data_IF_375569399238
#
_entry.id   IF_375569399238
#
_cell.length_a   1.000
_cell.length_b   1.000
_cell.length_c   1.000
_cell.angle_alpha   90.00
_cell.angle_beta   90.00
_cell.angle_gamma   90.00
#
_symmetry.space_group_name_H-M   'P 1'
#
loop_
_entity.id
_entity.type
_entity.pdbx_description
1 polymer ?
#
# COMPACT_ATOMS: atom_id res chain seq x y z
N UNK A 1 63.17 -36.34 -3.85
CA UNK A 1 62.19 -36.35 -4.78
C UNK A 1 61.09 -36.45 -4.41
N UNK A 2 60.20 -35.29 -4.86
CA UNK A 2 58.80 -35.31 -3.99
C UNK A 2 57.48 -36.37 -4.60
N UNK A 3 57.25 -36.44 -3.30
CA UNK A 3 55.88 -37.20 -3.93
C UNK A 3 54.69 -36.39 -3.28
N UNK A 4 53.97 -35.98 -4.81
CA UNK A 4 52.51 -35.49 -4.98
C UNK A 4 51.63 -36.18 -4.69
N UNK A 5 50.92 -36.04 -3.45
CA UNK A 5 49.71 -36.93 -3.15
C UNK A 5 48.83 -36.51 -3.90
N UNK A 6 47.64 -37.46 -4.56
CA UNK A 6 46.37 -36.63 -5.48
C UNK A 6 45.74 -36.02 -4.38
N UNK A 7 45.19 -34.81 -4.87
CA UNK A 7 44.43 -33.84 -3.84
C UNK A 7 42.67 -34.09 -4.61
N UNK A 8 42.56 -35.64 -3.94
CA UNK A 8 41.19 -35.79 -3.79
C UNK A 8 40.23 -34.99 -2.96
N UNK A 9 40.50 -33.79 -3.74
CA UNK A 9 38.97 -33.25 -2.96
C UNK A 9 37.66 -33.65 -3.37
N UNK A 10 36.80 -33.74 -2.64
CA UNK A 10 35.84 -34.77 -2.89
C UNK A 10 34.63 -33.53 -3.75
N UNK A 11 34.80 -33.93 -4.74
CA UNK A 11 33.54 -32.50 -5.89
C UNK A 11 32.35 -32.83 -4.82
N UNK A 12 31.87 -33.15 -4.24
CA UNK A 12 31.16 -33.25 -3.23
C UNK A 12 30.74 -32.11 -2.56
N UNK A 13 31.91 -31.51 -1.93
CA UNK A 13 31.82 -30.13 -1.12
C UNK A 13 31.36 -28.77 -1.79
N UNK A 14 31.95 -28.76 -2.99
CA UNK A 14 32.22 -27.63 -4.20
C UNK A 14 30.40 -27.20 -4.55
N UNK A 15 29.77 -28.71 -4.98
CA UNK A 15 28.21 -28.09 -5.12
C UNK A 15 27.23 -27.49 -4.26
N UNK A 16 27.81 -27.92 -2.46
CA UNK A 16 26.72 -26.91 -1.45
C UNK A 16 26.72 -25.50 -1.62
N UNK A 17 27.84 -24.86 -2.41
CA UNK A 17 27.84 -23.80 -2.62
C UNK A 17 27.05 -22.69 -3.11
N UNK A 18 26.70 -23.46 -4.60
CA UNK A 18 26.11 -22.95 -5.37
C UNK A 18 24.59 -22.67 -5.20
N UNK A 19 23.68 -22.90 -3.97
CA UNK A 19 22.56 -22.73 -3.55
C UNK A 19 22.01 -21.66 -3.77
N UNK A 20 21.49 -20.93 -4.70
CA UNK A 20 21.02 -18.90 -4.34
C UNK A 20 19.87 -19.19 -3.10
N UNK A 21 20.38 -18.58 -2.23
CA UNK A 21 19.64 -17.86 -1.10
C UNK A 21 18.43 -16.69 -2.10
N UNK A 22 17.17 -17.36 -1.75
CA UNK A 22 15.86 -16.80 -2.34
C UNK A 22 15.73 -16.24 -1.21
N UNK A 23 16.18 -14.60 -0.75
CA UNK A 23 15.29 -14.11 0.54
C UNK A 23 14.09 -13.81 -0.30
N UNK A 24 12.72 -13.99 0.46
CA UNK A 24 11.58 -13.82 -0.01
C UNK A 24 11.51 -12.26 0.85
N UNK A 25 11.35 -11.51 0.29
CA UNK A 25 10.83 -9.90 1.07
C UNK A 25 9.71 -9.70 1.28
N UNK A 26 9.31 -10.36 2.40
CA UNK A 26 8.08 -10.00 3.17
C UNK A 26 7.23 -8.44 3.66
N UNK A 27 7.22 -7.44 2.11
CA UNK A 27 7.42 -6.29 2.82
C UNK A 27 6.01 -6.01 3.81
N UNK A 28 5.02 -6.96 3.71
CA UNK A 28 3.80 -6.47 4.07
C UNK A 28 4.07 -6.91 5.47
N UNK A 29 4.87 -7.52 6.07
CA UNK A 29 5.02 -7.38 7.72
C UNK A 29 5.97 -6.29 7.97
N UNK A 30 6.74 -6.22 7.02
CA UNK A 30 7.68 -5.28 7.24
C UNK A 30 6.94 -3.86 7.84
N UNK A 31 6.28 -3.82 6.67
CA UNK A 31 4.94 -2.28 6.75
C UNK A 31 4.57 -2.50 8.34
N UNK A 32 3.59 -3.59 8.48
CA UNK A 32 3.29 -3.41 9.91
C UNK A 32 4.09 -3.09 10.81
N UNK A 33 5.50 -3.66 10.50
CA UNK A 33 6.33 -3.45 11.81
C UNK A 33 6.81 -2.22 11.87
N UNK A 34 6.98 -1.38 10.90
CA UNK A 34 7.33 -0.30 10.62
C UNK A 34 6.38 1.07 11.15
N UNK A 35 4.87 0.49 11.40
CA UNK A 35 3.85 1.15 11.61
C UNK A 35 3.39 1.05 13.24
N UNK A 36 3.91 -0.19 13.68
CA UNK A 36 4.30 -0.43 14.85
C UNK A 36 5.32 0.39 15.79
N UNK A 37 6.46 0.38 15.53
CA UNK A 37 7.45 0.99 15.97
C UNK A 37 7.24 2.22 15.80
N UNK A 38 6.55 3.03 14.11
CA UNK A 38 6.01 4.88 14.57
C UNK A 38 4.93 5.06 15.22
N UNK A 39 4.02 4.18 15.84
CA UNK A 39 3.07 4.28 17.05
C UNK A 39 3.46 4.16 18.11
N UNK A 40 4.51 3.48 18.55
CA UNK A 40 5.25 3.07 20.08
C UNK A 40 6.38 4.49 20.28
N UNK A 41 6.44 5.24 19.05
CA UNK A 41 7.64 6.47 19.14
C UNK A 41 8.62 5.97 19.21
N UNK A 42 8.88 5.20 18.42
CA UNK A 42 10.22 4.10 18.42
C UNK A 42 11.12 4.43 17.06
N UNK A 43 10.38 4.83 15.71
CA UNK A 43 10.50 5.47 15.15
C UNK A 43 10.20 6.58 14.48
N UNK A 44 10.35 7.65 14.99
CA UNK A 44 10.14 8.94 14.58
C UNK A 44 10.41 9.71 13.78
N UNK A 45 11.31 8.81 12.72
CA UNK A 45 11.97 9.50 10.97
C UNK A 45 10.63 9.81 10.82
N UNK A 46 11.06 11.28 9.75
CA UNK A 46 10.38 11.89 9.14
C UNK A 46 9.76 10.92 7.48
N UNK A 47 10.54 9.96 7.25
CA UNK A 47 10.54 9.08 6.28
C UNK A 47 10.82 7.51 6.50
N UNK A 48 9.14 7.10 6.80
CA UNK A 48 9.48 5.50 7.31
C UNK A 48 8.73 4.74 5.95
N UNK A 49 8.88 3.25 6.05
CA UNK A 49 7.91 2.50 5.36
C UNK A 49 6.40 2.69 5.39
N UNK A 50 5.88 2.71 6.91
CA UNK A 50 4.62 2.82 6.98
C UNK A 50 4.28 3.93 6.33
N UNK A 51 4.32 5.29 6.86
CA UNK A 51 4.14 6.48 6.03
C UNK A 51 3.91 6.76 4.71
N UNK A 52 5.08 6.11 3.66
CA UNK A 52 5.53 6.00 2.43
C UNK A 52 4.06 5.01 2.07
N UNK A 53 3.84 3.81 2.64
CA UNK A 53 2.93 3.13 2.23
C UNK A 53 1.62 3.70 1.93
N UNK A 54 0.95 4.74 3.22
CA UNK A 54 -0.40 5.22 3.60
C UNK A 54 0.07 6.97 2.28
N UNK A 55 0.80 7.28 2.05
CA UNK A 55 1.31 8.11 0.70
C UNK A 55 0.42 7.26 -0.41
N UNK A 56 0.99 6.53 -0.64
CA UNK A 56 0.92 5.63 -1.98
C UNK A 56 -0.65 5.04 -1.77
N UNK A 57 -0.87 4.87 -0.94
CA UNK A 57 -2.38 4.39 -0.47
C UNK A 57 -3.66 4.97 -0.78
N UNK A 58 -3.18 6.11 -0.39
CA UNK A 58 -3.86 7.67 -0.51
C UNK A 58 -4.21 7.51 -1.90
N UNK A 59 -2.81 7.88 -2.64
CA UNK A 59 -3.20 8.41 -3.81
C UNK A 59 -4.35 7.11 -4.78
N UNK A 60 -3.62 5.68 -4.46
CA UNK A 60 -4.51 4.78 -4.85
C UNK A 60 -6.22 4.86 -5.00
N UNK A 61 -6.40 5.36 -3.67
CA UNK A 61 -7.39 5.02 -3.08
C UNK A 61 -8.45 6.44 -3.71
N UNK A 62 -8.17 7.14 -4.09
CA UNK A 62 -8.70 8.42 -4.55
C UNK A 62 -8.83 8.34 -6.11
N UNK A 63 -7.88 7.10 -6.59
CA UNK A 63 -8.06 6.93 -8.02
C UNK A 63 -9.28 5.73 -8.12
N UNK A 64 -9.08 5.14 -7.27
CA UNK A 64 -10.43 3.47 -7.34
C UNK A 64 -11.73 3.95 -6.94
N UNK A 65 -12.37 2.87 -7.49
CA UNK A 65 -14.46 3.04 -7.38
C UNK A 65 -14.45 2.47 -5.95
N UNK A 66 -13.70 1.66 -5.23
CA UNK A 66 -13.68 1.36 -3.91
C UNK A 66 -14.05 3.04 -2.97
N UNK A 67 -13.28 4.08 -3.40
CA UNK A 67 -13.33 5.38 -3.12
C UNK A 67 -14.76 5.89 -3.30
N UNK A 68 -15.38 5.27 -4.42
CA UNK A 68 -16.67 6.10 -4.29
C UNK A 68 -17.63 4.94 -4.01
N UNK A 69 -18.91 6.11 -2.85
CA UNK A 69 -19.79 5.70 -1.96
C UNK A 69 -20.71 4.57 -3.25
N UNK A 70 -20.31 3.45 -3.11
CA UNK A 70 -21.51 2.07 -4.07
C UNK A 70 -22.34 2.27 -3.41
N UNK A 71 -23.86 2.52 -3.72
CA UNK A 71 -24.80 2.43 -2.99
C UNK A 71 -25.06 1.34 -2.91
N UNK A 72 -25.82 0.64 -1.69
CA UNK A 72 -25.99 -0.45 -1.10
C UNK A 72 -26.87 -1.21 -1.78
N UNK A 73 -27.24 -0.89 -2.92
CA UNK A 73 -28.01 -1.90 -3.80
C UNK A 73 -26.71 -2.64 -5.04
N UNK A 74 -25.87 -3.16 -4.38
CA UNK A 74 -25.13 -4.35 -4.87
C UNK A 74 -25.83 -5.23 -5.63
N UNK A 75 -27.07 -5.20 -7.22
CA UNK A 75 -27.05 -6.19 -7.42
C UNK A 75 -25.52 -6.49 -8.51
N UNK A 76 -25.07 -7.56 -8.16
CA UNK A 76 -24.02 -8.40 -8.56
C UNK A 76 -24.11 -8.25 -10.32
N UNK A 77 -23.67 -7.17 -10.64
CA UNK A 77 -23.71 -6.44 -12.22
C UNK A 77 -21.92 -6.52 -12.69
N UNK A 78 -21.91 -7.42 -13.20
CA UNK A 78 -20.37 -7.34 -13.44
C UNK A 78 -20.21 -6.44 -14.30
N UNK A 79 -19.18 -5.46 -13.83
CA UNK A 79 -19.35 -4.02 -14.40
C UNK A 79 -19.06 -4.70 -15.70
N UNK A 80 -19.45 -2.95 -16.69
CA UNK A 80 -19.87 -3.68 -18.17
C UNK A 80 -17.98 -3.32 -18.34
N UNK A 81 -17.58 -4.31 -19.35
CA UNK A 81 -16.44 -4.26 -20.00
C UNK A 81 -15.71 -3.01 -20.54
N UNK A 82 -15.00 -2.43 -19.76
CA UNK A 82 -14.58 -0.83 -20.22
C UNK A 82 -13.51 -1.15 -21.27
N UNK A 83 -14.22 -0.06 -22.56
CA UNK A 83 -13.95 -0.63 -24.06
C UNK A 83 -11.89 0.08 -24.16
N UNK A 84 -11.59 -0.72 -24.71
CA UNK A 84 -10.27 0.23 -24.85
C UNK A 84 -9.86 1.24 -25.27
N UNK A 85 -10.31 2.03 -25.66
CA UNK A 85 -10.40 3.64 -25.86
C UNK A 85 -10.72 4.10 -24.13
N UNK A 86 -11.59 3.92 -22.82
CA UNK A 86 -11.86 3.72 -21.92
C UNK A 86 -10.08 3.96 -21.44
N UNK A 87 -9.96 2.66 -21.37
CA UNK A 87 -8.45 2.25 -20.57
C UNK A 87 -7.28 2.63 -21.38
N UNK A 88 -7.16 3.40 -22.76
CA UNK A 88 -6.15 3.72 -22.98
C UNK A 88 -6.28 5.36 -22.51
N UNK A 89 -7.01 6.05 -22.98
CA UNK A 89 -7.72 7.66 -22.82
C UNK A 89 -7.29 7.68 -20.90
N UNK A 90 -7.69 6.71 -19.78
CA UNK A 90 -7.14 7.19 -18.37
C UNK A 90 -5.55 7.03 -18.69
N UNK A 91 -4.92 5.72 -19.14
CA UNK A 91 -3.60 5.81 -18.96
C UNK A 91 -3.14 7.04 -19.51
N UNK A 92 -3.47 7.92 -20.29
CA UNK A 92 -2.80 8.86 -21.04
C UNK A 92 -2.97 10.21 -20.57
N UNK A 93 -4.37 10.21 -19.32
CA UNK A 93 -4.46 11.52 -19.14
C UNK A 93 -5.15 11.69 -17.20
N UNK A 94 -4.80 10.48 -17.10
CA UNK A 94 -4.68 10.07 -15.36
C UNK A 94 -2.83 11.14 -14.81
N UNK A 95 -2.13 11.36 -15.81
CA UNK A 95 -0.83 12.38 -15.15
C UNK A 95 -1.04 13.88 -15.47
N UNK A 96 -2.38 14.25 -15.75
CA UNK A 96 -3.04 15.02 -15.46
C UNK A 96 -4.21 15.91 -14.29
N UNK A 97 -3.69 15.92 -13.28
CA UNK A 97 -4.41 15.71 -12.18
C UNK A 97 -5.53 16.95 -11.79
N UNK A 98 -6.28 16.99 -12.09
CA UNK A 98 -7.39 17.91 -11.91
C UNK A 98 -8.87 18.05 -12.06
N UNK A 99 -9.04 17.07 -12.50
CA UNK A 99 -10.82 16.76 -13.30
C UNK A 99 -11.46 15.53 -11.82
N UNK A 100 -10.83 15.23 -10.98
CA UNK A 100 -11.22 14.58 -9.69
C UNK A 100 -11.95 14.63 -8.67
N UNK A 101 -11.97 16.55 -8.84
CA UNK A 101 -12.52 17.02 -7.57
C UNK A 101 -13.96 17.22 -8.09
N UNK A 102 -14.53 16.84 -8.89
CA UNK A 102 -16.17 17.25 -9.56
C UNK A 102 -17.23 16.32 -9.15
N UNK A 103 -17.14 15.18 -7.76
CA UNK A 103 -18.03 14.52 -7.72
C UNK A 103 -17.82 14.19 -6.03
N UNK A 104 -17.60 15.41 -5.11
CA UNK A 104 -17.66 15.13 -3.80
C UNK A 104 -18.98 14.71 -3.11
N UNK A 105 -19.70 14.59 -3.86
CA UNK A 105 -20.83 13.91 -2.99
C UNK A 105 -21.08 12.25 -3.20
N UNK A 106 -20.18 11.82 -4.20
CA UNK A 106 -19.77 9.91 -4.17
C UNK A 106 -18.89 9.66 -3.60
N UNK A 107 -17.77 10.21 -2.87
CA UNK A 107 -16.82 9.57 -2.14
C UNK A 107 -16.88 9.00 -0.59
N UNK A 108 -16.35 8.23 -0.36
CA UNK A 108 -16.56 8.10 1.28
C UNK A 108 -15.21 8.63 2.22
N UNK A 109 -14.15 9.29 1.68
CA UNK A 109 -13.34 10.14 2.65
C UNK A 109 -13.34 11.22 1.61
N UNK A 110 -12.70 12.41 2.36
CA UNK A 110 -12.67 13.84 2.13
C UNK A 110 -11.56 14.60 2.49
N UNK A 111 -10.57 14.29 1.65
CA UNK A 111 -9.06 15.24 2.68
C UNK A 111 -8.49 15.93 1.50
N UNK A 112 -8.90 17.56 2.66
CA UNK A 112 -8.24 18.51 2.03
C UNK A 112 -7.47 19.06 1.86
N UNK A 113 -7.27 20.08 0.97
CA UNK A 113 -6.26 20.75 -0.10
C UNK A 113 -5.36 20.97 0.58
N UNK A 114 -5.90 21.66 2.46
CA UNK A 114 -4.88 22.60 3.24
C UNK A 114 -3.87 21.97 3.93
N UNK A 115 -4.53 20.60 3.73
CA UNK A 115 -3.09 19.48 4.40
C UNK A 115 -2.05 19.25 3.93
N UNK A 116 -0.60 19.36 4.67
CA UNK A 116 0.67 18.74 3.50
C UNK A 116 0.26 17.02 4.00
N UNK A 117 0.54 16.41 2.21
CA UNK A 117 0.29 15.04 2.46
C UNK A 117 1.18 14.08 3.47
N UNK A 118 2.52 14.88 4.01
CA UNK A 118 3.00 13.97 4.94
C UNK A 118 2.93 13.98 6.36
N UNK A 119 1.72 14.99 6.79
CA UNK A 119 1.03 15.22 8.22
C UNK A 119 -0.50 14.55 7.89
N UNK A 120 -1.12 14.07 7.25
CA UNK A 120 -1.88 13.01 6.64
C UNK A 120 -1.98 11.59 7.07
N UNK A 121 -0.04 11.31 6.51
CA UNK A 121 -0.14 10.00 6.50
C UNK A 121 0.51 9.46 7.86
N UNK A 122 1.09 10.63 8.34
CA UNK A 122 1.69 10.11 10.10
C UNK A 122 0.47 10.43 10.82
N UNK A 123 -0.67 11.26 10.66
CA UNK A 123 -1.88 11.30 10.86
C UNK A 123 -2.82 9.77 11.18
N UNK A 124 -2.93 9.31 9.79
CA UNK A 124 -3.07 7.81 9.92
C UNK A 124 -2.33 6.65 10.28
N UNK A 125 -1.25 6.89 10.17
CA UNK A 125 -0.24 6.44 10.82
C UNK A 125 -0.40 6.14 12.20
N UNK A 126 -0.75 7.52 12.71
CA UNK A 126 -1.34 7.36 14.40
C UNK A 126 -2.50 6.89 14.79
N UNK A 127 -3.48 7.03 14.01
CA UNK A 127 -4.82 6.55 14.22
C UNK A 127 -5.36 5.46 13.71
N UNK A 128 -4.77 4.71 12.88
CA UNK A 128 -5.01 3.29 12.14
C UNK A 128 -5.02 2.21 13.37
N UNK A 129 -5.79 1.29 13.43
CA UNK A 129 -6.03 0.81 14.75
C UNK A 129 -5.50 -0.60 14.37
N UNK A 130 -4.17 -1.19 14.44
CA UNK A 130 -3.10 -2.00 14.31
C UNK A 130 -3.82 -3.49 14.57
N UNK A 131 -5.18 -3.28 16.04
CA UNK A 131 -5.01 -4.51 16.51
C UNK A 131 -6.02 -5.18 15.58
N UNK A 132 -6.46 -4.54 14.61
CA UNK A 132 -7.52 -5.38 13.74
C UNK A 132 -6.82 -6.08 12.42
N UNK A 133 -5.42 -5.82 12.39
CA UNK A 133 -4.23 -6.62 11.19
C UNK A 133 -4.06 -8.11 11.18
N UNK A 134 -4.66 -8.04 12.73
CA UNK A 134 -4.98 -9.70 13.23
C UNK A 134 -5.93 -10.66 12.44
N UNK A 135 -7.16 -9.83 11.65
CA UNK A 135 -8.43 -9.97 11.28
C UNK A 135 -8.62 -9.71 10.30
N UNK A 136 -8.18 -8.02 9.67
CA UNK A 136 -8.34 -7.40 8.59
C UNK A 136 -7.14 -7.54 7.64
N UNK A 137 -7.31 -7.00 6.54
CA UNK A 137 -6.43 -6.63 5.78
C UNK A 137 -5.66 -5.51 5.58
N UNK A 138 -4.39 -4.87 5.37
CA UNK A 138 -3.91 -3.63 6.40
C UNK A 138 -4.53 -2.42 5.24
N UNK A 139 -4.98 -2.62 4.07
CA UNK A 139 -5.71 -2.13 2.87
C UNK A 139 -7.25 -1.46 3.56
N UNK A 140 -7.88 -2.63 4.08
CA UNK A 140 -8.63 -2.30 4.71
C UNK A 140 -9.43 -1.48 5.61
N UNK A 141 -7.90 -1.95 6.71
CA UNK A 141 -7.75 -0.98 8.18
C UNK A 141 -7.69 0.30 7.81
N UNK A 142 -6.58 0.81 6.79
CA UNK A 142 -6.67 1.80 6.11
C UNK A 142 -7.53 2.69 5.48
N UNK A 143 -8.17 1.87 4.55
CA UNK A 143 -9.49 2.40 4.31
C UNK A 143 -10.58 3.01 5.18
N UNK A 144 -10.94 2.23 6.28
CA UNK A 144 -11.86 2.60 7.25
C UNK A 144 -11.32 3.91 7.93
N UNK A 145 -10.27 3.83 8.68
CA UNK A 145 -9.23 4.77 9.45
C UNK A 145 -9.44 6.30 8.44
N UNK A 146 -9.17 6.00 7.24
CA UNK A 146 -9.25 7.00 6.35
C UNK A 146 -10.64 7.73 6.52
N UNK A 147 -12.04 7.22 5.94
CA UNK A 147 -13.28 7.44 6.31
C UNK A 147 -13.62 8.23 7.78
N UNK A 148 -12.81 7.42 8.48
CA UNK A 148 -12.87 7.70 10.15
C UNK A 148 -12.51 9.05 10.46
N UNK A 149 -11.28 9.51 10.08
CA UNK A 149 -10.57 10.89 10.31
C UNK A 149 -10.97 11.89 9.21
N UNK A 150 -11.58 11.45 7.98
CA UNK A 150 -11.74 12.25 6.57
C UNK A 150 -13.05 12.19 6.34
N UNK A 151 -13.93 12.15 6.71
CA UNK A 151 -14.94 12.40 6.83
C UNK A 151 -15.93 13.25 5.65
N UNK A 152 -16.53 13.01 4.48
CA UNK A 152 -16.75 14.07 3.56
C UNK A 152 -17.87 14.92 4.11
N UNK A 153 -17.91 16.05 4.19
CA UNK A 153 -19.48 17.02 5.01
C UNK A 153 -20.31 16.66 3.83
N UNK A 154 -21.40 16.38 4.85
CA UNK A 154 -22.43 16.69 3.57
C UNK A 154 -23.30 18.08 4.04
N UNK A 155 -23.16 18.91 2.77
CA UNK A 155 -23.80 20.11 2.85
C UNK A 155 -25.77 19.88 2.63
#
# INVERSE_FOLDING_TARGET
MNMLKPLMISSTAIALLLVPVTVFADFKSDIISSCKAYQQGEDKSEINPCKLYIDGFIDSSLLTEDGVVQPKAMIERNAPEQSDFLKRAYRTRVLTTSSMLSNEDSHQFCIPLEYDRRSIASSLAKSMDISQLDEKQLKEVLFETLIADFPCQKE
#
